data_IF_367044828536
#
_entry.id   IF_367044828536
#
_cell.length_a   1.000
_cell.length_b   1.000
_cell.length_c   1.000
_cell.angle_alpha   90.00
_cell.angle_beta   90.00
_cell.angle_gamma   90.00
#
_symmetry.space_group_name_H-M   'P 1'
#
loop_
_entity.id
_entity.type
_entity.pdbx_description
1 polymer ?
#
# COMPACT_ATOMS: atom_id res chain seq x y z
N UNK A 1 16.19 -18.68 12.37
CA UNK A 1 15.88 -17.72 11.83
C UNK A 1 14.65 -17.28 12.00
N UNK A 2 13.64 -16.14 12.93
CA UNK A 2 12.24 -16.08 12.74
C UNK A 2 12.26 -15.41 11.51
N UNK A 3 11.17 -15.85 10.38
CA UNK A 3 10.13 -15.60 9.59
C UNK A 3 9.61 -14.08 9.57
N UNK A 4 10.36 -13.17 9.60
CA UNK A 4 9.82 -11.88 8.96
C UNK A 4 8.32 -12.05 8.11
N UNK A 5 7.00 -11.77 8.59
CA UNK A 5 6.01 -11.87 8.08
C UNK A 5 4.83 -10.69 7.96
N UNK A 6 5.56 -9.88 8.58
CA UNK A 6 4.57 -8.40 9.30
C UNK A 6 5.93 -7.34 8.94
N UNK A 7 5.46 -6.55 8.01
CA UNK A 7 6.30 -5.80 8.31
C UNK A 7 5.82 -4.08 8.11
N UNK A 8 5.84 -2.92 8.74
CA UNK A 8 5.86 -1.59 8.85
C UNK A 8 6.41 -0.39 8.94
N UNK A 9 6.46 0.06 7.68
CA UNK A 9 7.26 1.09 7.58
C UNK A 9 6.97 2.47 7.39
N UNK A 10 7.75 2.70 7.83
CA UNK A 10 7.22 4.91 7.96
C UNK A 10 8.52 5.59 7.64
N UNK A 11 8.28 6.89 7.22
CA UNK A 11 8.92 7.53 6.71
C UNK A 11 8.53 9.13 7.01
N UNK A 12 9.36 10.10 6.91
CA UNK A 12 9.11 11.74 7.68
C UNK A 12 8.76 12.05 5.88
N UNK A 13 8.30 13.32 5.82
CA UNK A 13 7.93 14.12 4.85
C UNK A 13 9.75 14.80 4.36
N UNK A 14 10.24 15.36 5.10
CA UNK A 14 11.86 15.32 4.99
C UNK A 14 12.77 14.17 3.88
N UNK A 15 12.02 13.10 4.28
CA UNK A 15 13.35 11.95 3.56
C UNK A 15 12.41 11.42 2.32
N UNK A 16 11.25 11.85 1.68
CA UNK A 16 11.04 11.88 0.63
C UNK A 16 11.79 11.66 -0.47
N UNK A 17 12.96 12.52 -1.00
CA UNK A 17 13.74 12.81 -1.58
C UNK A 17 14.59 11.61 -1.78
N UNK A 18 14.90 11.55 -1.04
CA UNK A 18 16.12 10.43 -0.66
C UNK A 18 15.32 9.21 -0.46
N UNK A 19 14.54 8.79 -0.30
CA UNK A 19 13.25 7.39 -0.71
C UNK A 19 12.75 7.53 -2.00
N UNK A 20 12.71 8.26 -2.79
CA UNK A 20 12.92 8.57 -4.13
C UNK A 20 13.80 7.14 -5.05
N UNK A 21 12.82 6.59 -5.76
CA UNK A 21 13.91 5.43 -6.33
C UNK A 21 14.55 4.53 -5.72
N UNK A 22 14.85 4.08 -4.45
CA UNK A 22 14.62 3.02 -3.92
C UNK A 22 14.41 1.36 -4.76
N UNK A 23 15.38 0.48 -4.46
CA UNK A 23 14.65 -0.95 -5.39
C UNK A 23 15.32 -1.65 -4.59
N UNK A 24 14.11 -2.26 -3.97
CA UNK A 24 14.43 -3.80 -3.02
C UNK A 24 14.46 -5.19 -3.97
N UNK A 25 15.55 -5.35 -3.55
CA UNK A 25 15.70 -6.92 -4.04
C UNK A 25 14.38 -8.21 -4.27
N UNK A 26 14.77 -9.00 -5.39
CA UNK A 26 13.42 -10.00 -5.20
C UNK A 26 14.02 -10.84 -4.39
N UNK A 27 13.03 -11.15 -3.25
CA UNK A 27 13.62 -12.16 -2.01
C UNK A 27 13.28 -13.24 -3.04
N UNK A 28 14.47 -14.31 -3.13
CA UNK A 28 14.34 -16.03 -3.31
C UNK A 28 13.64 -16.57 -2.39
N UNK A 29 13.48 -16.71 -1.27
CA UNK A 29 13.47 -17.38 -0.71
C UNK A 29 11.92 -17.88 -0.19
N UNK A 30 11.27 -19.13 0.36
CA UNK A 30 10.20 -19.75 0.45
C UNK A 30 9.73 -18.89 1.86
N UNK A 31 10.58 -17.98 2.48
CA UNK A 31 9.80 -17.24 3.93
C UNK A 31 9.67 -16.10 3.40
N UNK A 32 8.56 -15.15 2.57
CA UNK A 32 8.51 -14.26 2.32
C UNK A 32 7.29 -13.58 3.28
N UNK A 33 7.65 -11.82 3.01
CA UNK A 33 6.53 -11.17 3.60
C UNK A 33 4.74 -11.48 3.36
N UNK A 34 3.99 -11.86 4.10
CA UNK A 34 2.73 -11.67 3.72
C UNK A 34 1.82 -10.45 4.45
N UNK A 35 2.31 -9.49 5.54
CA UNK A 35 1.25 -8.22 5.69
C UNK A 35 2.08 -7.00 5.33
N UNK A 36 2.32 -6.19 4.62
CA UNK A 36 2.84 -4.62 4.85
C UNK A 36 2.18 -3.78 4.81
N UNK A 37 2.12 -2.91 5.81
CA UNK A 37 2.24 -1.44 5.58
C UNK A 37 3.22 -0.57 5.42
N UNK A 38 2.61 0.14 4.49
CA UNK A 38 3.68 1.71 3.98
C UNK A 38 3.57 3.04 4.24
N UNK A 39 3.95 3.67 4.77
CA UNK A 39 3.36 5.36 5.10
C UNK A 39 4.68 5.86 5.10
N UNK A 40 3.98 7.34 4.53
CA UNK A 40 4.78 8.48 4.00
C UNK A 40 5.65 8.28 2.60
N UNK A 41 6.31 7.55 2.17
CA UNK A 41 6.82 7.58 1.03
C UNK A 41 6.86 7.88 -0.32
N UNK A 42 7.47 8.35 -1.13
CA UNK A 42 7.12 8.25 -2.61
C UNK A 42 6.21 7.22 -3.22
N UNK A 43 5.15 6.88 -3.70
CA UNK A 43 4.15 5.43 -3.89
C UNK A 43 5.07 4.16 -4.62
N UNK A 44 6.17 4.81 -5.49
CA UNK A 44 6.97 3.84 -6.67
C UNK A 44 7.70 3.34 -5.62
N UNK A 45 8.82 3.65 -4.63
CA UNK A 45 9.33 2.90 -3.06
C UNK A 45 8.08 1.84 -2.70
N UNK A 46 6.82 2.29 -2.43
CA UNK A 46 5.83 1.26 -1.67
C UNK A 46 5.77 0.21 -2.66
N UNK A 47 5.85 0.61 -3.88
CA UNK A 47 5.60 -0.41 -5.04
C UNK A 47 6.83 -1.50 -4.98
N UNK A 48 7.58 -0.45 -5.19
CA UNK A 48 9.15 -1.68 -5.15
C UNK A 48 9.15 -2.40 -4.54
N UNK A 49 9.20 -2.33 -3.17
CA UNK A 49 8.85 -3.06 -1.87
C UNK A 49 7.82 -4.24 -1.98
N UNK A 50 6.36 -3.78 -2.05
CA UNK A 50 5.39 -4.83 -2.56
C UNK A 50 5.73 -6.00 -3.87
N UNK A 51 6.31 -5.52 -5.09
CA UNK A 51 6.81 -5.83 -6.11
C UNK A 51 7.96 -6.86 -5.25
N UNK A 52 8.88 -6.80 -4.47
CA UNK A 52 9.82 -7.39 -3.77
C UNK A 52 9.16 -8.69 -3.63
N UNK A 53 7.68 -8.70 -2.53
CA UNK A 53 7.61 -9.54 -1.67
C UNK A 53 5.93 -10.11 -2.81
N UNK A 54 5.77 -10.00 -4.04
CA UNK A 54 4.74 -10.24 -4.60
C UNK A 54 4.03 -12.02 -4.72
N UNK A 55 4.92 -12.64 -4.23
CA UNK A 55 4.79 -13.52 -4.56
C UNK A 55 4.47 -14.16 -2.88
N UNK A 56 4.59 -13.52 -1.92
CA UNK A 56 4.08 -14.01 -0.94
C UNK A 56 2.74 -13.06 0.08
N UNK A 57 3.16 -11.68 -0.82
CA UNK A 57 2.19 -10.63 0.04
C UNK A 57 1.01 -11.24 -0.48
N UNK A 58 -0.25 -11.11 1.12
CA UNK A 58 -1.39 -11.37 1.12
C UNK A 58 -2.25 -10.13 1.33
N UNK A 59 -1.17 -9.25 2.21
CA UNK A 59 -2.34 -7.91 2.96
C UNK A 59 -1.59 -6.97 2.51
N UNK A 60 -1.83 -5.75 1.78
CA UNK A 60 -1.29 -4.25 1.77
C UNK A 60 -2.33 -3.59 2.07
N UNK A 61 -1.20 -2.46 2.93
CA UNK A 61 -1.80 -1.47 3.55
C UNK A 61 -1.17 0.02 3.27
N UNK A 62 -1.66 0.78 2.25
CA UNK A 62 -0.83 1.80 1.60
C UNK A 62 -1.87 3.49 2.38
N UNK A 63 -1.07 3.72 2.88
CA UNK A 63 -1.23 5.14 3.90
C UNK A 63 -1.01 6.79 2.53
N UNK A 64 -2.00 7.43 2.51
CA UNK A 64 -2.11 8.32 1.85
C UNK A 64 -2.85 8.24 -0.19
N UNK A 65 -4.26 8.16 -0.06
CA UNK A 65 -4.80 8.15 -1.07
C UNK A 65 -5.90 8.78 -0.88
N UNK A 66 -5.73 10.21 -1.14
CA UNK A 66 -7.14 11.14 -1.82
C UNK A 66 -6.42 12.40 -2.12
N UNK A 67 -6.36 12.90 -2.85
CA UNK A 67 -6.14 14.43 -3.79
C UNK A 67 -4.23 14.50 -3.95
N UNK A 68 -3.82 15.08 -5.13
CA UNK A 68 -2.64 14.96 -5.93
C UNK A 68 -1.85 16.12 -4.85
N UNK A 69 -1.03 16.06 -4.56
CA UNK A 69 0.14 14.64 -4.75
C UNK A 69 -0.17 13.41 -4.31
N UNK A 70 -1.62 13.20 -4.15
CA UNK A 70 -1.88 11.99 -3.23
C UNK A 70 -3.38 11.34 -3.73
N UNK A 71 -2.79 10.83 -5.33
CA UNK A 71 -4.19 10.63 -5.47
C UNK A 71 -3.68 9.85 -7.05
N UNK A 72 -2.89 8.74 -6.73
CA UNK A 72 -2.07 8.17 -8.13
C UNK A 72 -3.02 7.55 -8.95
N UNK A 73 -3.66 8.07 -9.96
CA UNK A 73 -4.90 7.88 -10.67
C UNK A 73 -4.58 6.24 -11.35
N UNK A 74 -3.18 6.07 -11.55
CA UNK A 74 -2.42 5.11 -12.25
C UNK A 74 -2.02 3.74 -11.27
N UNK A 75 -2.37 3.83 -9.82
CA UNK A 75 -2.62 3.48 -8.79
C UNK A 75 -3.04 1.72 -9.14
N UNK A 76 -3.91 1.54 -10.05
CA UNK A 76 -4.48 0.32 -10.05
C UNK A 76 -3.66 -0.62 -11.43
N UNK A 77 -2.99 0.34 -12.38
CA UNK A 77 -2.23 0.28 -13.35
C UNK A 77 -1.00 -0.27 -12.94
N UNK A 78 -0.52 0.58 -12.08
CA UNK A 78 1.07 0.12 -11.15
C UNK A 78 0.81 -1.05 -10.06
N UNK A 79 -0.20 -1.28 -9.84
CA UNK A 79 -0.52 -2.54 -8.93
C UNK A 79 -0.71 -3.80 -9.66
N UNK A 80 -1.03 -3.58 -10.49
CA UNK A 80 -1.04 -4.61 -11.55
C UNK A 80 0.15 -5.07 -12.08
N UNK A 81 1.08 -3.91 -12.44
CA UNK A 81 2.47 -4.26 -12.85
C UNK A 81 3.44 -4.64 -11.53
N UNK A 82 2.79 -5.20 -10.48
CA UNK A 82 3.44 -5.63 -9.47
C UNK A 82 3.85 -7.26 -9.30
N UNK A 83 2.22 -7.52 -9.88
CA UNK A 83 2.42 -9.10 -10.03
C UNK A 83 1.96 -9.46 -8.79
N UNK A 84 1.51 -9.28 -8.12
CA UNK A 84 0.34 -9.39 -6.65
C UNK A 84 -0.19 -10.58 -6.56
N UNK A 85 0.46 -11.71 -6.91
CA UNK A 85 -0.30 -13.09 -6.98
C UNK A 85 -1.34 -13.63 -5.77
N UNK A 86 -0.54 -13.49 -4.66
CA UNK A 86 -1.66 -13.61 -3.86
C UNK A 86 -1.98 -12.87 -2.86
N UNK A 87 -2.22 -11.38 -3.32
CA UNK A 87 -2.78 -10.04 -2.87
C UNK A 87 -4.54 -10.55 -2.34
N UNK A 88 -4.91 -10.88 -1.25
CA UNK A 88 -5.92 -10.97 -1.12
C UNK A 88 -6.74 -9.61 -0.19
N UNK A 89 -6.38 -8.81 0.46
CA UNK A 89 -6.49 -7.64 1.07
C UNK A 89 -5.66 -6.10 0.68
N UNK A 90 -6.23 -5.29 -0.02
CA UNK A 90 -5.65 -3.96 0.03
C UNK A 90 -6.53 -2.99 1.35
N UNK A 91 -5.86 -2.29 1.85
CA UNK A 91 -6.16 -1.30 2.76
C UNK A 91 -5.92 -0.14 2.49
N UNK A 92 -6.58 1.05 1.98
CA UNK A 92 -6.21 2.23 1.66
C UNK A 92 -6.42 3.28 2.88
N UNK A 93 -5.41 3.13 3.77
CA UNK A 93 -5.06 3.86 5.18
C UNK A 93 -5.36 5.66 5.08
N UNK A 94 -6.49 5.98 5.18
CA UNK A 94 -6.53 7.24 5.17
C UNK A 94 -6.81 8.36 6.98
N UNK A 95 -6.41 7.70 8.00
CA UNK A 95 -6.69 8.05 9.14
C UNK A 95 -4.96 8.17 9.64
N UNK A 96 -4.09 9.02 9.45
CA UNK A 96 -2.49 8.78 10.33
C UNK A 96 -2.72 10.19 10.86
N UNK A 97 -2.66 9.95 12.67
CA UNK A 97 -2.63 11.12 13.55
C UNK A 97 -2.88 12.70 12.90
N UNK A 98 -1.73 12.92 12.61
CA UNK A 98 -1.21 14.52 12.45
C UNK A 98 -1.43 14.51 10.83
N UNK A 99 -1.39 13.54 9.94
CA UNK A 99 -1.84 13.65 8.75
C UNK A 99 -2.93 13.97 7.86
N UNK A 100 -3.98 15.04 7.89
CA UNK A 100 -5.07 14.95 7.16
C UNK A 100 -5.27 14.97 5.92
N UNK A 101 -5.20 13.40 5.46
CA UNK A 101 -5.31 13.36 3.87
C UNK A 101 -6.89 13.59 3.72
N UNK A 102 -7.43 14.50 2.99
CA UNK A 102 -8.92 14.58 3.27
C UNK A 102 -9.69 13.36 2.11
N UNK A 103 -10.82 13.35 2.97
CA UNK A 103 -11.14 12.20 2.65
C UNK A 103 -12.85 12.50 2.36
N UNK A 104 -12.70 12.45 0.50
CA UNK A 104 -14.44 12.54 0.29
C UNK A 104 -14.52 11.15 -0.24
N UNK A 105 -15.92 10.64 0.49
CA UNK A 105 -16.38 9.16 0.11
C UNK A 105 -16.94 8.67 -1.45
N UNK A 106 -17.07 9.97 -2.28
CA UNK A 106 -17.81 9.93 -3.59
C UNK A 106 -16.10 9.21 -4.47
N UNK A 107 -15.12 10.19 -3.99
CA UNK A 107 -14.26 9.98 -4.20
C UNK A 107 -13.19 8.82 -4.29
N UNK A 108 -13.57 8.44 -3.03
CA UNK A 108 -13.11 6.95 -2.14
C UNK A 108 -13.85 5.79 -3.09
N UNK A 109 -15.11 6.07 -3.05
CA UNK A 109 -15.91 4.97 -3.86
C UNK A 109 -15.44 4.64 -5.48
N UNK A 110 -14.85 5.46 -5.89
CA UNK A 110 -14.51 5.52 -7.10
C UNK A 110 -13.22 4.94 -7.39
N UNK A 111 -12.45 5.53 -6.54
CA UNK A 111 -10.96 4.75 -6.19
C UNK A 111 -10.92 2.99 -6.21
N UNK A 112 -11.75 2.49 -5.13
CA UNK A 112 -12.15 1.59 -4.39
C UNK A 112 -12.77 0.75 -5.96
N UNK A 113 -13.55 1.44 -6.87
CA UNK A 113 -14.03 0.30 -8.00
C UNK A 113 -12.77 0.15 -9.08
N UNK A 114 -11.92 1.17 -9.15
CA UNK A 114 -10.76 0.87 -9.75
C UNK A 114 -9.84 0.41 -9.52
N UNK A 115 -9.75 -0.05 -8.31
CA UNK A 115 -8.84 -1.09 -7.31
C UNK A 115 -9.20 -2.39 -7.71
N UNK A 116 -10.39 -2.82 -7.43
CA UNK A 116 -11.21 -3.59 -7.75
C UNK A 116 -10.87 -4.27 -9.37
N UNK A 117 -10.51 -3.80 -10.03
CA UNK A 117 -9.96 -4.44 -11.54
C UNK A 117 -8.48 -5.01 -11.43
N UNK A 118 -7.71 -4.32 -10.72
CA UNK A 118 -6.38 -5.31 -10.59
C UNK A 118 -6.47 -6.86 -10.58
N UNK A 119 -5.73 -7.60 -11.60
CA UNK A 119 -5.73 -9.04 -12.00
C UNK A 119 -6.34 -9.76 -10.57
N UNK A 120 -5.72 -9.79 -9.44
CA UNK A 120 -5.46 -10.17 -8.35
C UNK A 120 -7.07 -9.65 -7.45
N UNK A 121 -7.87 -9.02 -8.20
CA UNK A 121 -9.52 -8.35 -7.53
C UNK A 121 -9.20 -8.55 -5.94
N UNK A 122 -8.09 -7.73 -5.36
CA UNK A 122 -8.34 -7.84 -3.90
C UNK A 122 -9.29 -7.60 -3.10
N UNK A 123 -9.70 -7.63 -1.60
CA UNK A 123 -10.71 -6.81 -1.21
C UNK A 123 -10.10 -5.30 -0.68
N UNK A 124 -10.91 -4.50 -1.79
CA UNK A 124 -10.15 -3.34 -1.37
C UNK A 124 -10.79 -2.85 -0.09
N UNK A 125 -10.48 -2.02 0.81
CA UNK A 125 -10.84 -1.50 2.20
C UNK A 125 -10.44 -0.30 1.84
N UNK A 126 -11.27 1.18 2.97
CA UNK A 126 -10.92 2.04 3.33
C UNK A 126 -10.75 2.46 5.02
N UNK A 127 -9.57 2.94 5.42
CA UNK A 127 -9.71 3.13 6.71
C UNK A 127 -10.89 3.70 7.43
N UNK A 128 -11.17 5.18 6.59
CA UNK A 128 -12.24 5.43 7.42
C UNK A 128 -13.78 5.44 6.40
N UNK A 129 -13.86 4.55 5.56
CA UNK A 129 -15.23 4.28 5.37
C UNK A 129 -15.74 3.28 5.68
N UNK A 130 -14.78 2.30 5.95
CA UNK A 130 -14.62 0.80 6.32
C UNK A 130 -14.34 0.64 7.93
N UNK A 131 -13.99 1.67 8.47
CA UNK A 131 -13.33 1.76 9.95
C UNK A 131 -12.35 0.81 10.06
N UNK A 132 -11.60 0.34 8.75
CA UNK A 132 -10.51 -0.61 9.21
C UNK A 132 -9.35 -0.18 9.48
N UNK A 133 -9.06 0.33 10.84
CA UNK A 133 -8.00 0.81 10.84
C UNK A 133 -7.43 -0.10 12.05
N UNK A 134 -6.43 -1.22 12.44
CA UNK A 134 -5.70 -1.67 14.19
C UNK A 134 -5.05 -0.04 14.60
N UNK A 135 -5.11 -0.18 15.76
CA UNK A 135 -4.20 0.69 16.27
C UNK A 135 -2.59 0.64 16.16
N UNK A 136 -2.20 1.65 15.44
CA UNK A 136 -0.46 2.12 15.32
C UNK A 136 -0.25 1.89 16.81
N UNK A 137 0.65 0.90 17.41
CA UNK A 137 1.22 1.01 17.99
C UNK A 137 2.34 2.48 18.57
#
# INVERSE_FOLDING_TARGET
MPRLRRLEVYSDRRQLAALAGLRFPRGAAPAGLRWLRVGVYPLATALSLARAHAHTLEELHLVAASAEPYGCPDLAAELGRCGLGKLRRLVLVRRTGDYLCGHDAAECRRQKRQLATVPTAPRVECSACDNVDPPAF
#
